data_IF_973671749715
#
_entry.id   IF_973671749715
#
_cell.length_a   1.000
_cell.length_b   1.000
_cell.length_c   1.000
_cell.angle_alpha   90.00
_cell.angle_beta   90.00
_cell.angle_gamma   90.00
#
_symmetry.space_group_name_H-M   'P 1'
#
loop_
_entity.id
_entity.type
_entity.pdbx_description
1 polymer ?
#
# COMPACT_ATOMS: atom_id res chain seq x y z
N UNK A 1 -14.26 -11.94 -15.42
CA UNK A 1 -14.04 -12.34 -14.42
C UNK A 1 -13.42 -10.80 -13.87
N UNK A 2 -14.33 -10.60 -13.23
CA UNK A 2 -13.80 -8.82 -12.79
C UNK A 2 -13.66 -9.37 -11.31
N UNK A 3 -11.96 -9.33 -11.33
CA UNK A 3 -12.17 -9.33 -9.43
C UNK A 3 -12.10 -7.98 -8.39
N UNK A 4 -12.72 -8.27 -7.69
CA UNK A 4 -13.17 -6.66 -7.17
C UNK A 4 -11.78 -6.64 -6.19
N UNK A 5 -10.83 -6.34 -6.82
CA UNK A 5 -9.24 -6.63 -5.99
C UNK A 5 -9.55 -5.46 -4.97
N UNK A 6 -9.14 -5.85 -3.56
CA UNK A 6 -9.03 -4.93 -2.79
C UNK A 6 -7.66 -4.07 -2.37
N UNK A 7 -7.37 -3.07 -3.37
CA UNK A 7 -6.50 -2.64 -3.47
C UNK A 7 -5.98 -1.47 -2.35
N UNK A 8 -4.88 -1.92 -1.46
CA UNK A 8 -4.61 -0.80 -0.59
C UNK A 8 -3.63 0.23 -1.34
N UNK A 9 -3.69 1.27 -0.81
CA UNK A 9 -2.97 2.72 -0.83
C UNK A 9 -1.93 2.72 -0.07
N UNK A 10 -0.14 2.31 -0.45
CA UNK A 10 0.40 2.80 0.31
C UNK A 10 1.27 3.83 0.02
N UNK A 11 1.79 4.60 0.83
CA UNK A 11 2.83 5.91 0.55
C UNK A 11 3.53 5.68 2.00
N UNK A 12 4.76 5.98 1.44
CA UNK A 12 6.09 5.42 1.76
C UNK A 12 6.77 7.03 2.39
N UNK A 13 7.06 6.99 2.87
CA UNK A 13 7.61 8.48 3.70
C UNK A 13 9.14 7.92 4.14
N UNK A 14 10.21 8.62 3.28
CA UNK A 14 11.96 8.05 4.01
C UNK A 14 12.02 9.09 4.93
N UNK A 15 13.24 9.32 5.29
CA UNK A 15 13.71 9.76 6.43
C UNK A 15 13.54 11.49 6.64
N UNK A 16 14.32 11.53 4.92
CA UNK A 16 14.14 13.11 4.57
C UNK A 16 12.67 13.82 4.65
N UNK A 17 11.97 12.95 5.19
CA UNK A 17 10.53 13.65 4.73
C UNK A 17 9.76 13.48 3.57
N UNK A 18 10.20 13.28 2.86
CA UNK A 18 9.59 12.87 1.80
C UNK A 18 8.78 11.72 1.36
N UNK A 19 7.78 11.52 0.24
CA UNK A 19 7.06 10.52 0.59
C UNK A 19 7.83 9.88 -0.77
N UNK A 20 7.30 8.64 -1.24
CA UNK A 20 8.16 7.78 -2.25
C UNK A 20 7.28 6.88 -2.46
N UNK A 21 6.77 6.36 -3.64
CA UNK A 21 6.16 5.18 -4.00
C UNK A 21 4.79 5.29 -3.44
N UNK A 22 4.31 6.20 -4.24
CA UNK A 22 2.24 6.52 -3.94
C UNK A 22 1.84 5.69 -4.81
N UNK A 23 1.02 4.77 -4.53
CA UNK A 23 0.81 3.43 -5.14
C UNK A 23 -0.12 2.71 -4.57
N UNK A 24 -1.27 2.06 -5.62
CA UNK A 24 -2.15 0.55 -5.09
C UNK A 24 -1.71 -0.48 -4.79
N UNK A 25 -1.68 -1.07 -4.18
CA UNK A 25 -1.57 -2.62 -4.08
C UNK A 25 -2.14 -3.50 -3.73
N UNK A 26 -2.17 -4.76 -4.37
CA UNK A 26 -3.50 -5.74 -3.79
C UNK A 26 -2.65 -6.20 -2.39
N UNK A 27 -3.76 -6.66 -1.46
CA UNK A 27 -3.50 -7.25 -0.33
C UNK A 27 -2.39 -8.50 -0.18
N UNK A 28 -2.67 -9.29 -1.31
CA UNK A 28 -1.77 -10.44 -1.53
C UNK A 28 -1.06 -10.05 -1.97
N UNK A 29 -0.40 -8.82 -2.30
CA UNK A 29 1.10 -8.36 -2.36
C UNK A 29 2.05 -8.46 -1.22
N UNK A 30 3.36 -9.11 -0.94
CA UNK A 30 4.29 -9.53 -0.15
C UNK A 30 5.31 -8.21 -0.03
N UNK A 31 5.55 -7.80 1.50
CA UNK A 31 6.59 -7.04 1.73
C UNK A 31 7.76 -7.05 0.98
N UNK A 32 8.47 -8.11 0.58
CA UNK A 32 9.25 -8.22 -0.48
C UNK A 32 9.07 -7.16 -1.89
N UNK A 33 8.21 -8.13 -2.34
CA UNK A 33 8.13 -7.43 -3.68
C UNK A 33 7.30 -5.64 -3.13
N UNK A 34 7.10 -5.01 -2.66
CA UNK A 34 6.91 -3.78 -1.93
C UNK A 34 7.89 -3.59 -1.97
N UNK A 35 9.07 -3.85 -1.29
CA UNK A 35 10.29 -3.01 -0.75
C UNK A 35 11.20 -3.30 -2.35
N UNK A 36 11.37 -4.34 -3.61
CA UNK A 36 11.60 -4.23 -4.75
C UNK A 36 11.18 -2.97 -5.29
N UNK A 37 9.95 -2.93 -5.50
CA UNK A 37 9.28 -1.54 -6.31
C UNK A 37 9.99 -0.32 -5.40
N UNK A 38 10.21 -0.36 -4.07
CA UNK A 38 10.39 1.25 -3.72
C UNK A 38 12.32 0.93 -3.88
N UNK A 39 12.85 0.10 -4.09
CA UNK A 39 14.39 0.01 -4.64
C UNK A 39 13.87 0.63 -5.89
N UNK A 40 13.50 0.11 -6.93
CA UNK A 40 13.55 0.70 -8.47
C UNK A 40 13.27 1.70 -8.26
N UNK A 41 12.02 2.48 -7.85
CA UNK A 41 11.26 3.74 -8.06
C UNK A 41 11.88 4.68 -7.34
N UNK A 42 13.02 4.35 -6.16
CA UNK A 42 14.02 5.14 -5.59
C UNK A 42 14.58 6.25 -6.09
N UNK A 43 14.45 7.49 -5.46
CA UNK A 43 15.12 9.07 -5.96
C UNK A 43 16.84 8.41 -6.12
N UNK A 44 16.94 9.09 -7.33
CA UNK A 44 18.34 9.12 -7.45
C UNK A 44 18.63 10.41 -6.69
N UNK A 45 19.40 10.29 -6.00
CA UNK A 45 20.17 11.95 -5.16
C UNK A 45 19.89 11.87 -3.73
N UNK A 46 19.19 10.82 -3.09
CA UNK A 46 19.38 10.21 -1.87
C UNK A 46 20.38 10.15 -0.97
N UNK A 47 20.81 10.98 -0.14
CA UNK A 47 22.14 9.67 0.91
C UNK A 47 21.95 8.47 1.33
N UNK A 48 20.59 8.29 1.53
CA UNK A 48 20.33 6.67 1.76
C UNK A 48 19.58 5.75 0.80
N UNK A 49 20.88 5.14 -0.44
CA UNK A 49 19.97 4.27 -1.53
C UNK A 49 20.08 3.09 -1.02
N UNK A 50 19.00 2.55 -1.16
CA UNK A 50 19.00 1.02 -0.57
C UNK A 50 19.10 -0.02 -1.62
N UNK A 51 20.75 -0.71 -1.58
CA UNK A 51 20.95 -1.54 -2.36
C UNK A 51 20.26 -3.28 -2.57
N UNK A 52 19.66 -3.08 -2.02
CA UNK A 52 18.64 -4.41 -1.32
C UNK A 52 17.14 -4.13 -0.87
N UNK A 53 16.55 -5.10 -0.60
CA UNK A 53 15.03 -4.75 -0.42
C UNK A 53 15.56 -5.20 1.37
N UNK A 54 16.59 -5.79 1.93
CA UNK A 54 16.89 -6.10 2.92
C UNK A 54 17.34 -4.77 3.75
N UNK A 55 17.83 -3.75 3.09
CA UNK A 55 18.25 -2.06 3.20
C UNK A 55 17.17 -1.59 3.84
N UNK A 56 16.07 -1.76 3.16
CA UNK A 56 14.69 -1.10 3.66
C UNK A 56 14.07 -1.52 4.82
N UNK A 57 13.54 -0.88 5.60
CA UNK A 57 12.99 -1.48 6.94
C UNK A 57 11.74 -0.51 6.83
N UNK A 58 10.46 -1.28 6.56
CA UNK A 58 8.89 -0.76 6.12
C UNK A 58 8.46 -0.68 7.96
N UNK A 59 8.25 0.06 8.33
CA UNK A 59 7.38 0.22 9.97
C UNK A 59 6.08 0.42 9.61
N UNK A 60 5.27 0.02 10.04
CA UNK A 60 3.51 0.30 10.26
C UNK A 60 2.93 -0.21 11.84
N UNK A 61 1.91 0.74 12.20
CA UNK A 61 1.86 0.86 13.67
C UNK A 61 3.02 0.25 14.58
N UNK A 62 4.04 1.25 14.59
CA UNK A 62 4.87 0.65 15.66
C UNK A 62 5.71 -0.47 15.47
N UNK A 63 5.18 -1.22 14.19
CA UNK A 63 5.74 -3.08 13.84
C UNK A 63 7.00 -2.77 12.88
N UNK A 64 8.03 -3.43 12.77
CA UNK A 64 8.57 -3.39 11.48
C UNK A 64 8.04 -4.36 10.65
N UNK A 65 8.03 -4.48 9.61
CA UNK A 65 7.32 -5.62 8.51
C UNK A 65 8.40 -6.51 7.89
N UNK A 66 8.24 -7.48 7.72
CA UNK A 66 9.07 -8.87 7.38
C UNK A 66 8.47 -9.09 5.83
N UNK A 67 9.78 -9.38 5.35
CA UNK A 67 9.18 -9.77 3.80
C UNK A 67 8.55 -10.93 3.56
N UNK A 68 8.73 -12.07 4.50
CA UNK A 68 7.98 -13.74 4.37
C UNK A 68 7.00 -13.60 4.84
N UNK A 69 5.95 -11.88 5.09
CA UNK A 69 4.40 -11.57 5.10
C UNK A 69 4.00 -10.96 3.86
N UNK A 70 2.73 -11.02 4.19
CA UNK A 70 1.88 -9.99 3.07
C UNK A 70 1.28 -9.05 3.75
N UNK A 71 0.66 -7.85 3.02
CA UNK A 71 0.02 -6.98 3.49
C UNK A 71 -1.32 -7.50 4.16
N UNK A 72 -1.81 -8.24 4.04
CA UNK A 72 -2.82 -8.63 4.56
C UNK A 72 -2.48 -9.47 6.02
N UNK A 73 -1.73 -10.22 6.26
CA UNK A 73 -0.82 -10.61 7.68
C UNK A 73 -0.69 -9.72 8.65
N UNK A 74 -0.40 -8.40 7.77
CA UNK A 74 -0.16 -7.27 8.91
C UNK A 74 -1.35 -6.71 9.19
N UNK A 75 -2.63 -6.98 8.52
CA UNK A 75 -3.98 -6.31 8.94
C UNK A 75 -4.14 -4.87 8.09
N UNK A 76 -2.96 -4.64 7.47
CA UNK A 76 -3.01 -3.44 6.87
C UNK A 76 -4.35 -3.93 5.57
N UNK A 77 -5.53 -3.41 6.40
CA UNK A 77 -6.73 -3.35 5.72
C UNK A 77 -7.05 -2.20 5.63
N UNK A 78 -7.40 -1.65 4.21
CA UNK A 78 -8.05 -0.16 3.84
C UNK A 78 -8.87 0.60 5.04
N UNK A 79 -8.41 0.94 5.70
CA UNK A 79 -8.68 2.15 6.75
C UNK A 79 -7.34 3.17 6.43
N UNK A 80 -7.69 4.72 6.36
CA UNK A 80 -8.29 5.05 7.47
C UNK A 80 -8.86 6.53 6.75
N UNK A 81 -9.23 6.59 5.33
CA UNK A 81 -10.27 7.80 4.91
C UNK A 81 -11.33 7.50 5.12
N UNK A 82 -11.97 7.96 5.89
CA UNK A 82 -13.77 7.91 6.45
C UNK A 82 -14.34 8.83 4.96
N UNK A 83 -14.01 8.17 3.55
CA UNK A 83 -14.85 8.74 2.39
C UNK A 83 -13.66 8.16 1.08
N UNK A 84 -14.79 6.87 0.82
CA UNK A 84 -13.87 6.68 -1.14
C UNK A 84 -13.57 5.54 -1.17
N UNK A 85 -13.93 4.49 -0.90
CA UNK A 85 -14.63 3.39 -1.81
C UNK A 85 -15.88 2.45 -0.54
N UNK A 86 -16.83 3.14 -0.74
CA UNK A 86 -17.70 2.72 -1.25
C UNK A 86 -18.56 2.64 -2.43
N UNK A 87 -18.21 1.61 -3.45
CA UNK A 87 -19.05 1.64 -4.47
C UNK A 87 -20.80 1.76 -4.24
N UNK A 88 -20.72 2.54 -3.49
CA UNK A 88 -22.26 2.48 -3.05
C UNK A 88 -23.22 2.58 -4.36
N UNK A 89 -23.69 1.82 -4.85
CA UNK A 89 -25.23 1.18 -5.50
C UNK A 89 -25.80 2.25 -5.79
N UNK A 90 -25.81 2.71 -6.95
CA UNK A 90 -27.30 3.56 -7.55
C UNK A 90 -27.51 1.96 -8.51
N UNK A 91 -28.17 0.91 -7.23
CA UNK A 91 -29.41 0.18 -7.35
C UNK A 91 -30.79 0.45 -6.22
N UNK A 92 -30.99 2.00 -6.28
CA UNK A 92 -32.31 1.57 -5.94
C UNK A 92 -33.37 2.45 -7.02
N UNK A 93 -34.15 1.35 -7.48
CA UNK A 93 -35.26 1.53 -7.99
C UNK A 93 -36.49 2.32 -7.01
N UNK A 94 -36.77 3.38 -6.99
CA UNK A 94 -37.73 3.60 -6.70
C UNK A 94 -38.98 3.65 -8.18
N UNK A 95 -39.66 2.74 -7.67
CA UNK A 95 -41.27 2.69 -8.16
C UNK A 95 -41.83 3.41 -7.63
N UNK A 96 -43.00 3.89 -8.28
CA UNK A 96 -44.20 5.50 -7.90
C UNK A 96 -44.17 6.39 -8.21
N UNK A 97 -44.69 7.28 -8.92
CA UNK A 97 -45.94 6.82 -9.49
C UNK A 97 -46.33 7.52 -10.97
#
# INVERSE_FOLDING_TARGET
MAEGEGCIELKFRIYDGTDIAHSTYSSSTTVGTLKQKLVAEWPQGKTVTPKSVSDLKLIHAGKVLENNKTLADYRITFGEIPGGCCYDACCSTTSSN
#
